data_IF_308061685086
#
_entry.id   IF_308061685086
#
_cell.length_a   1.000
_cell.length_b   1.000
_cell.length_c   1.000
_cell.angle_alpha   90.00
_cell.angle_beta   90.00
_cell.angle_gamma   90.00
#
_symmetry.space_group_name_H-M   'P 1'
#
loop_
_entity.id
_entity.type
_entity.pdbx_description
1 polymer ?
#
# COMPACT_ATOMS: atom_id res chain seq x y z
N UNK A 1 7.55 3.31 -31.66
CA UNK A 1 6.90 1.96 -30.44
C UNK A 1 5.62 2.66 -29.69
N UNK A 2 4.57 2.92 -29.66
CA UNK A 2 3.57 3.18 -28.98
C UNK A 2 3.43 2.48 -27.44
N UNK A 3 3.26 3.09 -26.72
CA UNK A 3 3.25 2.60 -25.57
C UNK A 3 1.84 1.34 -25.34
N UNK A 4 0.79 1.05 -26.07
CA UNK A 4 0.15 0.33 -26.01
C UNK A 4 0.60 -1.48 -26.13
N UNK A 5 1.57 -1.54 -25.87
CA UNK A 5 2.46 -3.18 -25.79
C UNK A 5 2.42 -3.53 -24.77
N UNK A 6 2.28 -2.48 -23.68
CA UNK A 6 3.09 -3.32 -22.28
C UNK A 6 1.73 -3.69 -21.02
N UNK A 7 1.46 -4.26 -20.90
CA UNK A 7 0.54 -5.00 -19.56
C UNK A 7 0.45 -3.60 -18.85
N UNK A 8 -0.68 -3.25 -18.62
CA UNK A 8 -1.48 -2.31 -17.71
C UNK A 8 -0.88 -2.71 -16.08
N UNK A 9 -0.59 -1.61 -15.57
CA UNK A 9 -0.52 -1.74 -13.83
C UNK A 9 -1.56 -2.13 -12.88
N UNK A 10 -1.52 -3.49 -12.16
CA UNK A 10 -2.39 -3.22 -10.99
C UNK A 10 -1.58 -2.80 -10.00
N UNK A 11 -1.90 -1.74 -9.14
CA UNK A 11 -1.43 -0.94 -8.05
C UNK A 11 -2.02 -1.55 -6.63
N UNK A 12 -1.15 -1.99 -5.62
CA UNK A 12 -1.13 -2.48 -4.50
C UNK A 12 -0.65 -2.07 -3.31
N UNK A 13 -2.02 -1.26 -2.84
CA UNK A 13 -1.10 -0.87 -0.92
C UNK A 13 -1.16 -2.42 -0.06
N UNK A 14 -0.28 -2.35 0.74
CA UNK A 14 0.07 -3.39 1.80
C UNK A 14 -0.76 -3.38 3.14
N UNK A 15 -0.63 -2.35 3.68
CA UNK A 15 -0.96 -2.32 5.10
C UNK A 15 -2.30 -2.18 5.55
N UNK A 16 -3.32 -3.74 6.21
CA UNK A 16 -4.48 -3.65 5.50
C UNK A 16 -5.04 -4.17 4.61
N UNK A 17 -4.46 -4.27 2.91
CA UNK A 17 -4.71 -4.38 2.04
C UNK A 17 -3.98 -6.14 1.94
N UNK A 18 -2.95 -6.22 2.22
CA UNK A 18 -2.05 -7.68 2.11
C UNK A 18 -1.99 -8.15 3.38
N UNK A 19 -1.55 -7.39 4.07
CA UNK A 19 -0.69 -7.56 5.37
C UNK A 19 -1.91 -7.05 6.63
N UNK A 20 -1.82 -8.13 7.51
CA UNK A 20 -3.02 -7.94 8.39
C UNK A 20 -2.05 -7.10 9.55
N UNK A 21 -2.61 -6.14 9.80
CA UNK A 21 -1.50 -5.33 11.05
C UNK A 21 -1.67 -5.09 12.10
N UNK A 22 -2.99 -5.78 12.26
CA UNK A 22 -3.53 -5.95 14.02
C UNK A 22 -2.56 -5.89 15.45
N UNK A 23 -1.86 -6.80 14.54
CA UNK A 23 -0.79 -7.80 16.45
C UNK A 23 0.20 -6.47 16.55
N UNK A 24 0.13 -5.22 15.73
CA UNK A 24 1.04 -3.85 16.28
C UNK A 24 0.49 -2.76 16.05
N UNK A 25 -1.04 -2.72 15.73
CA UNK A 25 -1.78 -1.68 16.61
C UNK A 25 -1.60 -1.09 17.60
N UNK A 26 -1.37 -2.05 18.67
CA UNK A 26 -1.13 -2.11 20.43
C UNK A 26 0.14 -0.76 20.11
N UNK A 27 0.93 -0.71 19.23
CA UNK A 27 2.24 0.44 19.30
C UNK A 27 1.76 1.98 18.99
N UNK A 28 0.14 2.13 18.72
CA UNK A 28 0.09 3.52 18.22
C UNK A 28 -1.28 3.52 19.16
N UNK A 29 -1.09 2.95 20.11
CA UNK A 29 -2.55 3.43 21.32
C UNK A 29 -1.72 4.46 22.02
N UNK A 30 -0.65 4.65 22.82
CA UNK A 30 -0.05 5.46 23.63
C UNK A 30 0.59 6.46 22.55
N UNK A 31 0.41 7.26 23.38
CA UNK A 31 1.47 8.49 23.62
C UNK A 31 2.72 9.14 24.35
N UNK A 32 3.64 9.59 23.25
CA UNK A 32 4.22 9.30 21.91
C UNK A 32 3.48 7.88 21.51
N UNK A 33 3.34 8.17 20.11
CA UNK A 33 3.19 6.48 19.57
C UNK A 33 4.48 5.84 18.74
N UNK A 34 4.64 4.81 19.32
CA UNK A 34 5.65 4.39 18.89
C UNK A 34 5.96 3.57 17.73
N UNK A 35 6.69 4.27 16.54
CA UNK A 35 6.24 4.14 15.32
C UNK A 35 7.45 2.88 14.69
N UNK A 36 8.63 3.43 15.91
CA UNK A 36 9.76 1.83 15.30
C UNK A 36 9.54 0.73 15.94
N UNK A 37 8.88 0.78 16.82
CA UNK A 37 8.14 -0.51 17.26
C UNK A 37 6.59 -1.07 16.60
N UNK A 38 6.21 -0.43 15.52
CA UNK A 38 5.33 -0.61 14.92
C UNK A 38 5.90 -1.19 13.31
N UNK A 39 6.66 -0.42 12.74
CA UNK A 39 7.23 -1.13 11.58
C UNK A 39 8.10 -2.11 11.63
N UNK A 40 9.06 -2.28 13.10
CA UNK A 40 9.85 -3.35 13.61
C UNK A 40 8.97 -4.83 13.59
N UNK A 41 7.54 -4.56 13.62
CA UNK A 41 6.92 -5.94 13.88
C UNK A 41 6.28 -5.89 12.27
N UNK A 42 6.29 -5.51 11.50
CA UNK A 42 5.84 -6.01 10.04
C UNK A 42 6.26 -6.89 9.42
N UNK A 43 7.57 -7.48 9.54
CA UNK A 43 7.73 -9.03 9.14
C UNK A 43 6.85 -10.20 9.98
N UNK A 44 6.02 -9.87 10.59
CA UNK A 44 5.08 -10.31 11.29
C UNK A 44 3.57 -10.68 10.57
N UNK A 45 3.34 -9.86 9.85
CA UNK A 45 2.31 -8.97 9.34
C UNK A 45 1.55 -11.21 9.03
N UNK A 46 0.75 -11.32 9.26
CA UNK A 46 -0.39 -12.59 8.95
C UNK A 46 -0.46 -11.96 7.23
N UNK A 47 -0.44 -12.68 6.12
CA UNK A 47 -0.70 -12.25 4.90
C UNK A 47 -2.91 -12.69 5.05
N UNK A 48 -3.29 -11.32 4.16
CA UNK A 48 -4.65 -11.23 4.09
C UNK A 48 -4.67 -12.06 3.10
N UNK A 49 -5.84 -13.25 3.01
CA UNK A 49 -5.95 -14.04 1.99
C UNK A 49 -6.67 -13.26 0.71
N UNK A 50 -7.47 -12.54 0.70
CA UNK A 50 -8.49 -12.07 -0.29
C UNK A 50 -7.70 -10.85 -0.88
N UNK A 51 -6.63 -10.39 -0.50
CA UNK A 51 -5.94 -9.22 -0.93
C UNK A 51 -4.50 -10.34 -2.21
N UNK A 52 -4.00 -11.19 -1.09
CA UNK A 52 -3.02 -12.21 -2.13
C UNK A 52 -3.83 -12.56 -3.18
N UNK A 53 -4.90 -13.19 -3.16
CA UNK A 53 -5.79 -13.90 -3.99
C UNK A 53 -5.85 -12.40 -5.56
N UNK A 54 -6.08 -11.77 -4.71
CA UNK A 54 -6.27 -10.70 -6.01
C UNK A 54 -5.13 -9.95 -6.79
N UNK A 55 -4.04 -10.20 -6.25
CA UNK A 55 -2.77 -9.57 -6.42
C UNK A 55 -2.49 -10.79 -7.47
N UNK A 56 -2.71 -12.25 -7.05
CA UNK A 56 -1.99 -13.36 -8.04
C UNK A 56 -2.83 -13.35 -9.25
N UNK A 57 -4.43 -13.35 -8.97
CA UNK A 57 -5.37 -13.16 -10.19
C UNK A 57 -4.84 -11.96 -11.70
N UNK A 58 -4.57 -10.93 -10.87
CA UNK A 58 -4.48 -9.65 -11.51
C UNK A 58 -3.01 -9.87 -12.41
N UNK A 59 -2.00 -10.30 -11.85
CA UNK A 59 -0.45 -10.72 -12.32
C UNK A 59 -1.08 -11.51 -13.71
N UNK A 60 -2.08 -12.40 -13.50
CA UNK A 60 -2.42 -12.96 -15.00
C UNK A 60 -2.34 -11.78 -16.50
N UNK A 61 -3.15 -10.47 -15.94
CA UNK A 61 -2.91 -9.45 -17.14
C UNK A 61 -2.61 -8.32 -16.85
N UNK A 62 -1.66 -8.15 -15.57
CA UNK A 62 -0.81 -6.64 -15.43
C UNK A 62 0.77 -6.86 -14.80
N UNK A 63 1.29 -6.44 -15.18
CA UNK A 63 2.35 -5.88 -13.95
C UNK A 63 2.15 -5.37 -12.56
N UNK A 64 2.11 -6.08 -11.77
CA UNK A 64 1.83 -5.66 -10.06
C UNK A 64 2.82 -4.34 -9.65
N UNK A 65 2.89 -3.74 -9.13
CA UNK A 65 3.44 -2.51 -8.30
C UNK A 65 2.65 -2.32 -6.53
N UNK A 66 3.51 -2.25 -6.34
CA UNK A 66 2.98 -1.73 -5.02
C UNK A 66 3.83 -0.38 -4.38
N UNK A 67 2.32 0.04 -3.59
CA UNK A 67 2.36 1.22 -3.10
C UNK A 67 2.05 1.37 -1.94
N UNK A 68 3.11 1.44 -0.97
CA UNK A 68 2.92 1.33 0.47
C UNK A 68 3.13 2.29 1.35
N UNK A 69 2.39 3.30 2.29
CA UNK A 69 2.91 3.65 3.23
C UNK A 69 4.05 3.59 4.49
N UNK A 70 4.53 1.93 4.03
CA UNK A 70 5.97 2.08 4.80
C UNK A 70 6.87 2.26 4.83
N UNK A 71 8.15 2.84 5.42
CA UNK A 71 9.14 3.83 5.28
C UNK A 71 10.22 3.10 4.58
N UNK A 72 11.16 4.17 3.89
CA UNK A 72 11.98 3.00 2.95
C UNK A 72 12.79 1.98 3.79
N UNK A 73 13.09 2.45 5.11
CA UNK A 73 13.83 1.83 5.73
C UNK A 73 13.33 0.49 6.01
N UNK A 74 11.99 0.15 5.95
CA UNK A 74 11.86 -1.33 5.86
C UNK A 74 11.44 -1.89 4.19
N UNK A 75 12.62 -1.59 3.38
CA UNK A 75 12.13 -1.90 2.43
C UNK A 75 12.77 -3.40 2.28
N UNK A 76 13.93 -3.59 2.68
CA UNK A 76 14.40 -5.37 3.08
C UNK A 76 13.30 -6.28 3.34
N UNK A 77 12.55 -5.45 4.82
CA UNK A 77 11.99 -6.56 5.16
C UNK A 77 10.35 -6.70 4.59
N UNK A 78 10.19 -5.69 3.84
CA UNK A 78 8.73 -5.81 3.15
C UNK A 78 9.27 -6.39 1.54
N UNK A 79 10.39 -6.60 1.19
CA UNK A 79 10.68 -7.11 0.24
C UNK A 79 10.60 -8.78 0.72
N UNK A 80 11.04 -9.57 1.91
CA UNK A 80 11.21 -10.70 1.70
C UNK A 80 10.31 -10.82 2.76
N UNK A 81 9.24 -10.25 3.07
CA UNK A 81 7.95 -10.73 3.34
C UNK A 81 7.25 -11.03 2.30
N UNK A 82 6.85 -10.03 1.58
CA UNK A 82 6.24 -10.27 -0.25
C UNK A 82 6.53 -11.45 -0.95
N UNK A 83 7.84 -11.95 -1.10
CA UNK A 83 8.44 -13.26 -1.45
C UNK A 83 8.12 -14.98 -0.58
N UNK A 84 8.18 -14.10 0.47
CA UNK A 84 7.58 -15.44 1.71
C UNK A 84 6.17 -15.37 1.22
N UNK A 85 5.31 -14.77 0.91
CA UNK A 85 3.71 -15.03 0.41
C UNK A 85 3.47 -15.40 -0.72
N UNK A 86 4.67 -15.53 -1.81
CA UNK A 86 4.55 -15.81 -3.03
C UNK A 86 3.94 -15.24 -3.76
N UNK A 87 4.11 -13.79 -3.75
CA UNK A 87 3.53 -13.06 -4.35
C UNK A 87 4.38 -12.54 -5.42
N UNK A 88 4.22 -12.21 -6.86
CA UNK A 88 4.88 -11.86 -8.18
C UNK A 88 5.63 -10.47 -7.64
N UNK A 89 6.96 -10.91 -8.44
CA UNK A 89 7.79 -9.93 -8.52
C UNK A 89 7.38 -8.32 -9.22
N UNK A 90 7.29 -6.79 -8.32
CA UNK A 90 6.97 -5.50 -8.82
C UNK A 90 7.74 -4.80 -7.95
N UNK A 91 7.79 -3.45 -8.63
CA UNK A 91 8.26 -2.25 -7.90
C UNK A 91 7.41 -1.84 -6.78
N UNK A 92 8.29 -1.62 -5.96
CA UNK A 92 7.65 -1.10 -4.73
C UNK A 92 7.82 0.28 -4.50
N UNK A 93 6.97 1.21 -4.43
CA UNK A 93 7.00 2.25 -3.78
C UNK A 93 6.84 2.51 -2.50
N UNK A 94 7.82 3.49 -1.92
CA UNK A 94 7.58 3.12 -0.19
C UNK A 94 7.70 5.14 0.01
N UNK A 95 7.30 5.22 1.08
CA UNK A 95 7.54 6.26 1.98
C UNK A 95 8.92 6.81 1.97
N UNK A 96 9.51 8.13 1.76
CA UNK A 96 10.88 8.79 1.82
C UNK A 96 10.88 8.73 3.81
N UNK A 97 11.93 7.76 4.12
CA UNK A 97 12.16 8.13 5.79
C UNK A 97 11.70 9.49 6.39
N UNK A 98 12.24 10.97 5.97
CA UNK A 98 11.52 11.71 6.17
C UNK A 98 10.54 12.53 5.70
N UNK A 99 9.49 12.15 5.14
CA UNK A 99 8.50 12.80 3.92
C UNK A 99 7.14 12.43 5.03
N UNK A 100 6.85 13.38 5.90
CA UNK A 100 5.91 13.32 6.65
C UNK A 100 4.42 14.39 6.13
N UNK A 101 4.07 13.92 4.78
CA UNK A 101 3.12 14.57 4.27
C UNK A 101 1.93 12.68 4.27
N UNK A 102 0.53 13.44 4.59
CA UNK A 102 -0.55 12.55 4.45
C UNK A 102 -0.70 11.31 3.33
N UNK A 103 -0.57 9.93 3.40
CA UNK A 103 -0.55 9.08 2.88
C UNK A 103 -1.25 9.26 1.37
N UNK A 104 -2.80 9.76 1.19
CA UNK A 104 -3.34 10.19 0.16
C UNK A 104 -2.62 11.43 -0.36
N UNK A 105 -1.80 12.27 -0.13
CA UNK A 105 -1.02 12.87 -1.10
C UNK A 105 -0.08 12.59 -1.65
N UNK A 106 0.81 11.49 -1.28
CA UNK A 106 2.32 10.92 -1.54
C UNK A 106 1.57 9.61 -1.87
N UNK A 107 0.91 8.76 -1.97
CA UNK A 107 0.41 7.75 -2.96
C UNK A 107 -0.44 8.49 -4.50
N UNK A 108 -1.13 9.54 -4.33
CA UNK A 108 -2.10 9.80 -5.36
C UNK A 108 -0.91 10.85 -6.79
N UNK A 109 0.01 11.40 -5.88
CA UNK A 109 1.51 11.85 -6.31
C UNK A 109 2.16 10.78 -7.42
N UNK A 110 1.97 9.64 -6.78
CA UNK A 110 3.50 8.20 -7.27
C UNK A 110 2.47 7.83 -8.02
N UNK A 111 1.05 8.12 -8.09
CA UNK A 111 -0.63 7.17 -9.14
C UNK A 111 -0.29 8.43 -10.23
N UNK A 112 -0.32 9.26 -10.52
CA UNK A 112 -0.56 10.58 -11.24
C UNK A 112 0.78 10.37 -12.33
N UNK A 113 1.93 10.12 -11.40
CA UNK A 113 3.17 9.85 -12.23
C UNK A 113 3.22 8.43 -12.98
N UNK A 114 2.84 7.51 -12.46
CA UNK A 114 2.46 6.27 -13.23
C UNK A 114 1.67 6.36 -14.17
N UNK A 115 0.74 6.76 -13.94
CA UNK A 115 -0.62 6.73 -15.27
C UNK A 115 0.12 8.02 -15.96
N UNK A 116 1.57 8.60 -16.07
CA UNK A 116 1.80 9.33 -17.04
C UNK A 116 2.67 8.21 -18.41
N UNK A 117 2.73 7.14 -18.06
CA UNK A 117 3.79 6.23 -18.64
C UNK A 117 2.98 4.92 -19.08
N UNK A 118 1.75 4.94 -18.10
CA UNK A 118 1.20 3.19 -18.12
C UNK A 118 -0.06 3.36 -17.81
N UNK A 119 -0.94 2.64 -18.79
CA UNK A 119 -2.07 2.23 -17.79
C UNK A 119 -2.38 1.60 -16.46
N UNK A 120 -3.50 2.52 -15.48
CA UNK A 120 -3.38 2.00 -14.13
C UNK A 120 -4.81 1.16 -14.21
N UNK A 121 -4.75 -0.11 -14.64
CA UNK A 121 -6.14 -0.58 -14.75
C UNK A 121 -7.17 -0.79 -13.31
N UNK A 122 -6.28 -0.50 -11.99
CA UNK A 122 -6.80 -0.49 -10.93
C UNK A 122 -5.73 -0.32 -9.46
N UNK A 123 -6.52 0.51 -8.60
CA UNK A 123 -5.40 0.50 -7.28
C UNK A 123 -6.47 -0.29 -6.57
N UNK A 124 -5.95 -0.80 -5.32
CA UNK A 124 -6.48 -1.77 -4.12
C UNK A 124 -5.44 -0.94 -3.16
N UNK A 125 -6.39 -0.58 -2.41
CA UNK A 125 -5.98 0.44 -0.76
C UNK A 125 -7.23 -0.23 0.24
N UNK A 126 -6.99 0.06 1.77
CA UNK A 126 -8.32 0.32 2.57
C UNK A 126 -8.06 0.86 2.85
N UNK A 127 -7.44 2.41 3.03
CA UNK A 127 -7.69 3.68 3.40
C UNK A 127 -8.31 4.63 2.47
N UNK A 128 -9.84 5.19 3.29
CA UNK A 128 -10.70 5.64 2.65
C UNK A 128 -10.59 6.87 1.65
N UNK A 129 -9.38 7.81 2.37
CA UNK A 129 -9.18 8.75 1.74
C UNK A 129 -8.43 8.82 0.51
N UNK A 130 -7.43 8.35 0.63
CA UNK A 130 -6.37 7.87 -0.37
C UNK A 130 -7.67 6.96 -1.44
N UNK A 131 -8.33 6.35 -1.44
CA UNK A 131 -9.55 5.40 -1.91
C UNK A 131 -10.32 6.63 -2.70
N UNK A 132 -10.93 7.78 -1.94
CA UNK A 132 -11.78 8.90 -2.61
C UNK A 132 -10.83 9.54 -3.55
N UNK A 133 -9.67 10.61 -2.68
CA UNK A 133 -8.66 11.18 -3.74
C UNK A 133 -7.92 10.30 -4.91
N UNK A 134 -8.33 8.83 -5.20
CA UNK A 134 -8.03 8.40 -6.24
C UNK A 134 -9.31 8.30 -7.62
N UNK A 135 -10.55 7.93 -6.86
CA UNK A 135 -11.46 8.18 -7.72
C UNK A 135 -11.47 9.34 -8.11
N UNK A 136 -12.03 10.59 -7.60
CA UNK A 136 -11.44 11.68 -8.10
C UNK A 136 -10.68 12.05 -8.94
N UNK A 137 -9.54 11.56 -8.99
CA UNK A 137 -8.38 11.71 -9.83
C UNK A 137 -8.73 10.63 -11.41
N UNK A 138 -10.03 10.05 -11.58
CA UNK A 138 -10.43 9.13 -12.32
C UNK A 138 -9.66 7.97 -12.41
N UNK A 139 -9.23 7.38 -11.50
CA UNK A 139 -8.66 6.02 -11.41
C UNK A 139 -9.63 5.01 -10.73
N UNK A 140 -9.80 3.95 -11.22
CA UNK A 140 -10.53 2.63 -10.88
C UNK A 140 -10.17 2.14 -9.44
N UNK A 141 -10.67 1.99 -8.50
CA UNK A 141 -10.28 1.74 -7.24
C UNK A 141 -11.22 0.63 -6.67
N UNK A 142 -10.38 -0.31 -6.11
CA UNK A 142 -10.89 -1.52 -5.34
C UNK A 142 -10.70 -0.97 -3.85
N UNK A 143 -11.94 -0.80 -3.32
CA UNK A 143 -11.29 -0.21 -1.47
C UNK A 143 -11.30 -2.15 -0.80
N UNK A 144 -10.32 -2.27 -0.10
CA UNK A 144 -9.94 -2.93 0.42
C UNK A 144 -10.66 -2.78 2.30
N UNK A 145 -11.69 -4.24 2.11
CA UNK A 145 -12.31 -4.01 3.57
C UNK A 145 -12.62 -5.41 4.09
N UNK A 146 -11.35 -5.72 4.28
CA UNK A 146 -11.13 -7.15 4.72
C UNK A 146 -10.73 -7.67 6.40
N UNK A 147 -9.92 -6.28 6.30
CA UNK A 147 -9.54 -6.50 8.19
C UNK A 147 -10.95 -4.93 8.50
N UNK A 148 -11.22 -5.07 10.06
CA UNK A 148 -11.70 -4.23 11.12
C UNK A 148 -10.99 -2.76 10.16
N UNK A 149 -11.50 -1.54 10.45
CA UNK A 149 -10.73 -0.60 10.66
C UNK A 149 -9.85 -0.31 11.22
N UNK A 150 -8.59 0.62 11.46
CA UNK A 150 -8.15 1.05 12.51
C UNK A 150 -7.89 2.54 12.12
N UNK A 151 -9.00 2.82 13.12
CA UNK A 151 -9.01 4.11 13.23
C UNK A 151 -7.62 4.84 13.94
N UNK A 152 -6.65 4.23 14.83
CA UNK A 152 -5.27 5.00 14.97
C UNK A 152 -4.69 4.98 13.83
N UNK A 153 -4.35 4.25 13.21
CA UNK A 153 -3.60 3.55 12.23
C UNK A 153 -4.34 5.10 10.80
N UNK A 154 -5.80 5.27 10.47
CA UNK A 154 -5.85 6.33 9.66
C UNK A 154 -5.59 7.47 9.83
N UNK A 155 -5.67 8.05 11.21
CA UNK A 155 -5.18 9.44 11.83
C UNK A 155 -3.97 9.38 12.05
N UNK A 156 -2.97 8.52 11.95
CA UNK A 156 -1.77 8.91 11.87
C UNK A 156 -1.53 8.76 10.35
N UNK A 157 -1.79 7.87 9.51
CA UNK A 157 -1.62 8.31 7.84
C UNK A 157 -1.79 9.63 6.85
N UNK A 158 -3.22 9.85 7.52
CA UNK A 158 -3.52 11.17 6.90
C UNK A 158 -3.67 12.67 7.92
N UNK A 159 -3.45 12.95 9.10
CA UNK A 159 -3.38 13.73 9.97
C UNK A 159 -2.06 14.16 10.22
N UNK A 160 -1.35 13.03 11.16
CA UNK A 160 0.34 12.86 11.56
C UNK A 160 1.09 12.96 10.57
N UNK A 161 0.96 12.36 9.21
CA UNK A 161 1.81 11.87 8.45
C UNK A 161 2.73 11.26 9.04
N UNK A 162 2.56 10.22 9.52
CA UNK A 162 3.58 9.30 10.41
C UNK A 162 3.20 8.12 9.98
N UNK A 163 3.90 7.63 8.92
CA UNK A 163 3.99 6.26 8.59
C UNK A 163 5.24 6.03 8.02
#
# INVERSE_FOLDING_TARGET
MTDSDKLPLAVFDLDNTLADTAHRQRFLERSPRDWDGFFAAAPEDPPIPEGVALVLESAEECEIVYLTGRPERCRRDTLAWLAAQGLPEGRVYMRRNDDRRPARRTKLEILKRLARTREIRVLVDDDELVCEDARRAGFTVVRARWTAPSAPLEVAQEQEGRT
#
